data_IF_853757577635
#
_entry.id   IF_853757577635
#
_cell.length_a   1.000
_cell.length_b   1.000
_cell.length_c   1.000
_cell.angle_alpha   90.00
_cell.angle_beta   90.00
_cell.angle_gamma   90.00
#
_symmetry.space_group_name_H-M   'P 1'
#
loop_
_entity.id
_entity.type
_entity.pdbx_description
1 polymer ?
#
# COMPACT_ATOMS: atom_id res chain seq x y z
N UNK A 1 -39.87 -19.81 -24.47
CA UNK A 1 -39.00 -18.78 -23.57
C UNK A 1 -37.86 -19.44 -23.25
N UNK A 2 -36.85 -18.88 -23.52
CA UNK A 2 -35.15 -18.89 -23.18
C UNK A 2 -34.39 -17.48 -22.94
N UNK A 3 -33.86 -17.59 -21.86
CA UNK A 3 -33.98 -16.26 -21.14
C UNK A 3 -32.89 -15.24 -21.72
N UNK A 4 -32.78 -13.95 -22.02
CA UNK A 4 -31.67 -13.25 -21.69
C UNK A 4 -30.18 -13.68 -21.70
N UNK A 5 -29.70 -12.88 -23.07
CA UNK A 5 -28.29 -12.91 -23.14
C UNK A 5 -28.16 -11.45 -22.92
N UNK A 6 -28.18 -11.17 -22.15
CA UNK A 6 -27.35 -9.48 -21.68
C UNK A 6 -25.89 -9.19 -22.10
N UNK A 7 -25.95 -8.85 -23.27
CA UNK A 7 -25.05 -8.11 -24.47
C UNK A 7 -24.04 -7.41 -22.85
N UNK A 8 -22.60 -8.05 -22.83
CA UNK A 8 -21.80 -7.54 -22.16
C UNK A 8 -21.44 -5.88 -23.19
N UNK A 9 -21.26 -5.08 -22.31
CA UNK A 9 -20.80 -3.96 -22.58
C UNK A 9 -19.88 -4.04 -23.12
N UNK A 10 -18.68 -3.87 -23.78
CA UNK A 10 -17.13 -3.57 -24.49
C UNK A 10 -16.77 -2.35 -23.07
N UNK A 11 -16.28 -3.38 -22.09
CA UNK A 11 -15.20 -2.03 -21.34
C UNK A 11 -14.06 -1.66 -22.29
N UNK A 12 -14.50 -0.04 -22.76
CA UNK A 12 -13.41 0.75 -23.24
C UNK A 12 -11.98 0.64 -22.17
N UNK A 13 -11.05 0.54 -23.29
CA UNK A 13 -9.55 0.34 -23.09
C UNK A 13 -9.26 1.17 -22.19
N UNK A 14 -9.77 2.13 -20.90
CA UNK A 14 -9.15 2.37 -20.37
C UNK A 14 -7.78 3.36 -20.82
N UNK A 15 -7.27 4.15 -21.48
CA UNK A 15 -5.85 4.26 -21.91
C UNK A 15 -5.04 4.69 -20.41
N UNK A 16 -5.17 3.96 -19.93
CA UNK A 16 -3.90 4.33 -18.78
C UNK A 16 -3.12 5.64 -18.91
N UNK A 17 -3.41 6.61 -18.28
CA UNK A 17 -2.34 7.67 -18.32
C UNK A 17 -0.69 6.93 -17.87
N UNK A 18 0.07 6.32 -18.47
CA UNK A 18 1.10 6.32 -18.57
C UNK A 18 1.71 7.31 -17.32
N UNK A 19 1.83 8.23 -17.43
CA UNK A 19 2.12 9.66 -16.55
C UNK A 19 1.40 9.42 -15.04
N UNK A 20 0.00 8.86 -14.92
CA UNK A 20 -0.29 8.25 -13.76
C UNK A 20 -0.02 6.90 -12.98
N UNK A 21 0.50 6.38 -14.15
CA UNK A 21 1.06 5.04 -13.74
C UNK A 21 2.81 5.27 -12.95
N UNK A 22 3.43 6.02 -13.51
CA UNK A 22 4.58 6.03 -13.51
C UNK A 22 4.82 7.22 -11.56
N UNK A 23 3.80 8.03 -11.46
CA UNK A 23 3.59 8.38 -10.34
C UNK A 23 3.17 7.98 -9.02
N UNK A 24 2.30 7.02 -9.70
CA UNK A 24 1.66 6.09 -8.31
C UNK A 24 3.00 5.28 -8.27
N UNK A 25 3.93 4.69 -9.22
CA UNK A 25 4.47 3.69 -9.00
C UNK A 25 5.55 4.46 -7.78
N UNK A 26 5.79 5.64 -7.69
CA UNK A 26 7.23 6.91 -7.28
C UNK A 26 5.99 6.92 -5.55
N UNK A 27 5.09 7.00 -5.84
CA UNK A 27 4.36 7.43 -4.21
C UNK A 27 4.00 6.14 -3.49
N UNK A 28 3.97 4.73 -4.42
CA UNK A 28 3.09 4.14 -3.48
C UNK A 28 5.53 3.10 -3.15
N UNK A 29 6.24 3.64 -3.83
CA UNK A 29 7.41 3.53 -3.65
C UNK A 29 8.21 4.32 -2.60
N UNK A 30 8.11 5.50 -2.23
CA UNK A 30 8.58 6.27 -1.34
C UNK A 30 7.81 7.31 -0.44
N UNK A 31 6.74 7.53 -0.95
CA UNK A 31 5.81 8.40 -0.35
C UNK A 31 4.54 7.37 0.61
N UNK A 32 4.20 6.27 0.61
CA UNK A 32 3.84 5.55 0.98
C UNK A 32 4.27 5.10 2.53
N UNK A 33 5.56 5.24 2.38
CA UNK A 33 6.63 4.63 3.69
C UNK A 33 6.30 5.90 4.96
N UNK A 34 6.44 6.67 4.24
CA UNK A 34 5.48 7.91 4.81
C UNK A 34 5.24 7.98 6.89
N UNK A 35 3.95 7.55 6.51
CA UNK A 35 3.25 7.50 8.04
C UNK A 35 3.58 5.94 8.74
N UNK A 36 4.69 5.21 8.34
CA UNK A 36 4.95 4.25 8.50
C UNK A 36 6.27 4.75 9.32
N UNK A 37 6.91 5.81 8.75
CA UNK A 37 8.35 6.24 9.22
C UNK A 37 7.66 7.33 10.36
N UNK A 38 6.94 7.88 9.99
CA UNK A 38 6.60 9.31 11.03
C UNK A 38 5.63 8.72 12.20
N UNK A 39 4.70 8.10 11.98
CA UNK A 39 3.72 7.91 13.09
C UNK A 39 4.41 7.68 14.21
N UNK A 40 5.68 6.59 13.95
CA UNK A 40 6.08 6.22 15.33
C UNK A 40 6.20 6.98 16.57
N UNK A 41 7.26 8.47 15.76
CA UNK A 41 7.56 9.77 16.22
C UNK A 41 6.50 10.60 17.01
N UNK A 42 5.22 10.30 16.41
CA UNK A 42 3.90 10.81 16.71
C UNK A 42 3.62 10.32 18.12
N UNK A 43 3.39 9.13 18.03
CA UNK A 43 3.00 7.85 18.90
C UNK A 43 3.83 8.35 20.26
N UNK A 44 5.50 8.39 19.93
CA UNK A 44 6.15 8.80 21.34
C UNK A 44 5.37 9.49 21.45
N UNK A 45 5.61 11.02 20.93
CA UNK A 45 5.25 12.10 21.59
C UNK A 45 4.10 12.87 22.40
N UNK A 46 3.02 11.49 21.80
CA UNK A 46 1.81 11.62 22.36
C UNK A 46 1.82 11.07 23.88
N UNK A 47 2.94 9.68 24.31
CA UNK A 47 3.11 8.96 25.02
C UNK A 47 3.74 9.57 26.16
N UNK A 48 4.68 10.78 25.89
CA UNK A 48 5.09 11.38 26.45
C UNK A 48 5.04 12.64 26.55
N UNK A 49 3.70 13.03 26.50
CA UNK A 49 2.89 13.84 26.81
C UNK A 49 1.77 13.66 28.21
N UNK A 50 1.85 12.09 28.29
CA UNK A 50 0.96 11.77 29.63
C UNK A 50 -0.42 11.50 28.98
N UNK A 51 -0.48 11.87 27.43
CA UNK A 51 -1.84 11.42 26.93
C UNK A 51 -1.88 9.71 26.26
N UNK A 52 -1.76 8.66 27.33
CA UNK A 52 -1.82 7.38 26.98
C UNK A 52 -3.12 7.14 26.27
N UNK A 53 -4.04 7.85 26.57
CA UNK A 53 -5.51 7.03 25.73
C UNK A 53 -5.16 7.35 24.61
N UNK A 54 -4.64 8.64 23.85
CA UNK A 54 -4.32 9.69 22.78
C UNK A 54 -3.25 8.47 21.94
N UNK A 55 -2.17 8.15 22.65
CA UNK A 55 -1.33 7.08 22.31
C UNK A 55 -1.42 5.73 21.82
N UNK A 56 -2.07 5.25 22.29
CA UNK A 56 -2.87 3.64 22.40
C UNK A 56 -3.52 3.80 21.18
N UNK A 57 -4.75 4.73 21.00
CA UNK A 57 -5.50 4.55 20.03
C UNK A 57 -4.57 4.77 18.32
N UNK A 58 -3.82 5.56 18.44
CA UNK A 58 -3.22 6.81 17.52
C UNK A 58 -1.73 5.35 16.99
N UNK A 59 -1.06 4.32 17.84
CA UNK A 59 -0.53 2.99 17.93
C UNK A 59 -1.10 2.23 17.30
N UNK A 60 -2.51 2.01 17.67
CA UNK A 60 -3.66 0.63 17.08
C UNK A 60 -3.32 1.15 15.77
N UNK A 61 -3.92 2.44 15.32
CA UNK A 61 -4.47 2.75 13.80
C UNK A 61 -2.96 2.46 12.98
N UNK A 62 -1.71 3.30 13.52
CA UNK A 62 -0.54 3.19 13.15
C UNK A 62 -0.47 1.42 12.45
N UNK A 63 -0.67 0.49 13.90
CA UNK A 63 -0.08 -1.27 13.46
C UNK A 63 -0.96 -1.47 12.18
N UNK A 64 -2.41 -1.03 12.04
CA UNK A 64 -3.60 -1.30 11.15
C UNK A 64 -3.03 -1.15 9.85
N UNK A 65 -2.63 0.29 9.85
CA UNK A 65 -1.85 1.35 8.37
C UNK A 65 -0.47 -0.32 7.77
N UNK A 66 0.39 0.00 8.89
CA UNK A 66 1.85 -0.92 8.71
C UNK A 66 1.10 -2.22 8.24
N UNK A 67 0.38 -3.01 8.82
CA UNK A 67 -0.13 -4.57 8.22
C UNK A 67 -0.42 -4.21 6.87
N UNK A 68 -0.99 -3.16 6.84
CA UNK A 68 -2.18 -3.24 5.07
C UNK A 68 -1.32 -2.90 4.27
N UNK A 69 -0.02 -1.85 4.83
CA UNK A 69 1.38 -1.39 3.77
C UNK A 69 1.86 -2.97 3.17
N UNK A 70 1.99 -3.95 4.49
CA UNK A 70 3.15 -4.68 4.49
C UNK A 70 2.26 -5.86 3.23
N UNK A 71 1.03 -5.84 3.25
CA UNK A 71 0.00 -7.08 2.26
C UNK A 71 -0.52 -6.23 1.14
N UNK A 72 -0.14 -5.19 0.94
CA UNK A 72 -0.38 -4.21 -0.05
C UNK A 72 1.27 -4.45 -1.43
N UNK A 73 2.15 -3.89 -0.76
CA UNK A 73 2.95 -3.75 -0.99
C UNK A 73 3.98 -4.93 -1.66
N UNK A 74 3.31 -6.25 -0.83
CA UNK A 74 4.08 -7.95 -1.25
C UNK A 74 5.69 -7.90 -1.28
N UNK A 75 6.08 -6.95 0.09
CA UNK A 75 7.40 -6.42 0.23
C UNK A 75 8.20 -7.99 0.06
N UNK A 76 7.73 -9.21 0.59
CA UNK A 76 8.08 -10.18 0.11
C UNK A 76 8.94 -10.71 -1.55
N UNK A 77 8.10 -10.15 -2.05
CA UNK A 77 7.88 -9.96 -3.63
C UNK A 77 9.47 -9.12 -4.24
N UNK A 78 9.29 -8.17 -3.53
CA UNK A 78 10.20 -7.04 -3.97
C UNK A 78 12.01 -7.97 -3.34
N UNK A 79 11.89 -8.92 -2.10
CA UNK A 79 12.98 -9.28 -1.44
C UNK A 79 13.60 -10.62 -2.18
N UNK A 80 12.23 -11.31 -3.31
CA UNK A 80 12.47 -12.20 -3.97
C UNK A 80 13.87 -11.85 -5.15
N UNK A 81 13.87 -10.78 -5.93
CA UNK A 81 14.82 -10.44 -6.81
C UNK A 81 16.48 -11.10 -6.14
N UNK A 82 17.04 -12.00 -6.03
CA UNK A 82 18.44 -12.15 -6.61
C UNK A 82 18.63 -13.96 -6.75
N UNK A 83 17.87 -14.68 -7.30
CA UNK A 83 18.77 -16.02 -8.09
C UNK A 83 18.67 -15.58 -9.85
N UNK A 84 19.97 -14.96 -10.30
CA UNK A 84 19.97 -14.98 -11.50
C UNK A 84 20.88 -16.12 -11.49
N UNK A 85 20.15 -17.25 -12.23
CA UNK A 85 21.14 -18.32 -12.24
C UNK A 85 21.47 -18.22 -13.46
N UNK A 86 22.67 -18.38 -13.01
CA UNK A 86 24.01 -18.50 -14.58
C UNK A 86 23.56 -19.26 -15.68
N UNK A 87 23.14 -18.95 -17.16
CA UNK A 87 22.95 -19.95 -18.08
C UNK A 87 24.47 -20.69 -18.05
N UNK A 88 24.28 -21.88 -17.59
CA UNK A 88 25.20 -22.93 -18.58
C UNK A 88 24.32 -24.37 -19.17
#
# INVERSE_FOLDING_TARGET
MKKDKKKQQPEEPKKENKAISNFENFFYRFVAWFPILTLPTLVWELFSSGDTMGGVLIGIMHAVLVFRFVQVVDVANWFKKKKKEPAS
#
